data_IF_360536924474
#
_entry.id   IF_360536924474
#
_cell.length_a   1.000
_cell.length_b   1.000
_cell.length_c   1.000
_cell.angle_alpha   90.00
_cell.angle_beta   90.00
_cell.angle_gamma   90.00
#
_symmetry.space_group_name_H-M   'P 1'
#
loop_
_entity.id
_entity.type
_entity.pdbx_description
1 polymer ?
#
# COMPACT_ATOMS: atom_id res chain seq x y z
N UNK A 1 30.92 -16.03 -8.85
CA UNK A 1 29.78 -15.37 -8.28
C UNK A 1 29.23 -15.83 -7.31
N UNK A 2 29.63 -16.25 -5.76
CA UNK A 2 29.26 -17.01 -4.66
C UNK A 2 27.52 -17.87 -4.20
N UNK A 3 27.64 -18.87 -4.28
CA UNK A 3 26.97 -19.36 -3.50
C UNK A 3 25.95 -19.00 -2.70
N UNK A 4 25.26 -17.16 -2.96
CA UNK A 4 24.43 -17.22 -2.22
C UNK A 4 22.94 -17.90 -2.07
N UNK A 5 22.48 -17.62 -1.03
CA UNK A 5 21.63 -18.54 -0.38
C UNK A 5 20.37 -17.95 -1.13
N UNK A 6 19.56 -18.14 -2.15
CA UNK A 6 18.53 -18.11 -2.16
C UNK A 6 16.87 -17.99 -1.44
N UNK A 7 16.14 -17.38 -1.13
CA UNK A 7 14.81 -17.45 -0.60
C UNK A 7 13.74 -16.42 -1.51
N UNK A 8 12.81 -17.27 -1.33
CA UNK A 8 11.82 -16.94 -2.32
C UNK A 8 10.51 -16.24 -1.11
N UNK A 9 10.11 -15.44 -0.98
CA UNK A 9 9.50 -15.08 0.31
C UNK A 9 7.48 -13.96 -0.89
N UNK A 10 6.99 -14.96 -0.83
CA UNK A 10 5.45 -14.84 -1.14
C UNK A 10 4.48 -14.80 -0.30
N UNK A 11 2.92 -14.08 -0.65
CA UNK A 11 2.10 -13.89 0.15
C UNK A 11 0.35 -14.16 -0.83
N UNK A 12 -0.01 -14.97 -0.09
CA UNK A 12 -1.06 -15.33 -0.49
C UNK A 12 -2.51 -13.99 -0.44
N UNK A 13 -2.81 -13.67 -1.70
CA UNK A 13 -3.87 -12.94 -2.63
C UNK A 13 -5.48 -13.20 -1.38
N UNK A 14 -5.50 -14.47 -1.28
CA UNK A 14 -7.25 -14.43 -0.72
C UNK A 14 -6.57 -14.58 0.99
N UNK A 15 -5.76 -14.37 1.36
CA UNK A 15 -5.00 -14.00 2.96
C UNK A 15 -5.64 -12.62 3.25
N UNK A 16 -4.79 -11.97 2.07
CA UNK A 16 -4.55 -10.79 2.45
C UNK A 16 -5.93 -9.62 2.29
N UNK A 17 -7.12 -10.37 1.08
CA UNK A 17 -7.99 -10.05 1.19
C UNK A 17 -8.67 -9.98 2.17
N UNK A 18 -8.93 -11.25 2.82
CA UNK A 18 -9.79 -11.66 4.35
C UNK A 18 -9.10 -10.49 5.63
N UNK A 19 -7.93 -10.29 5.60
CA UNK A 19 -7.63 -9.41 6.21
C UNK A 19 -7.72 -8.15 5.89
N UNK A 20 -7.59 -7.29 4.47
CA UNK A 20 -8.50 -6.06 4.44
C UNK A 20 -9.60 -6.01 4.55
N UNK A 21 -10.39 -6.88 4.47
CA UNK A 21 -11.76 -6.91 4.83
C UNK A 21 -11.99 -6.67 6.05
N UNK A 22 -11.58 -7.70 7.12
CA UNK A 22 -11.65 -7.26 8.56
C UNK A 22 -10.93 -6.09 8.95
N UNK A 23 -9.84 -5.50 8.17
CA UNK A 23 -9.28 -4.02 8.75
C UNK A 23 -10.18 -3.46 8.09
N UNK A 24 -10.75 -3.43 7.43
CA UNK A 24 -11.89 -2.05 7.00
C UNK A 24 -13.21 -2.12 7.73
N UNK A 25 -13.75 -3.56 8.24
CA UNK A 25 -14.48 -3.39 9.38
C UNK A 25 -14.41 -2.60 10.68
N UNK A 26 -13.35 -3.02 10.98
CA UNK A 26 -12.48 -2.48 12.13
C UNK A 26 -12.74 -1.02 12.40
N UNK A 27 -11.60 -0.91 10.97
CA UNK A 27 -11.30 0.59 10.87
C UNK A 27 -12.95 1.86 10.64
N UNK A 28 -13.61 1.18 9.91
CA UNK A 28 -14.99 1.45 9.39
C UNK A 28 -15.48 2.06 10.66
N UNK A 29 -15.74 0.78 11.59
CA UNK A 29 -16.85 1.20 12.68
C UNK A 29 -15.79 1.98 13.74
N UNK A 30 -14.83 2.00 14.21
CA UNK A 30 -13.66 3.11 15.05
C UNK A 30 -13.92 4.82 14.19
N UNK A 31 -13.80 4.67 13.12
CA UNK A 31 -13.70 5.62 12.99
C UNK A 31 -15.18 6.78 12.24
N UNK A 32 -16.15 5.89 11.66
CA UNK A 32 -17.72 6.20 12.34
C UNK A 32 -17.83 6.77 13.77
N UNK A 33 -17.67 5.89 14.61
CA UNK A 33 -17.52 6.24 16.25
C UNK A 33 -17.18 7.64 16.53
N UNK A 34 -15.76 8.17 15.77
CA UNK A 34 -15.07 9.33 16.10
C UNK A 34 -15.89 10.02 15.15
N UNK A 35 -16.43 10.30 14.11
CA UNK A 35 -17.06 11.39 13.28
C UNK A 35 -18.56 11.75 14.62
N UNK A 36 -19.42 10.25 15.05
CA UNK A 36 -20.13 10.51 15.68
C UNK A 36 -20.06 11.57 17.15
N UNK A 37 -18.68 11.36 17.55
CA UNK A 37 -18.49 11.63 18.76
C UNK A 37 -18.00 13.42 18.16
N UNK A 38 -17.24 13.43 17.71
CA UNK A 38 -16.78 14.65 17.21
C UNK A 38 -17.82 15.64 16.22
N UNK A 39 -18.82 15.51 15.82
CA UNK A 39 -19.52 16.39 14.88
C UNK A 39 -21.14 15.69 15.21
N UNK A 40 -21.52 15.01 16.19
CA UNK A 40 -22.45 14.64 16.79
C UNK A 40 -23.81 14.17 15.58
N UNK A 41 -22.83 13.16 14.66
CA UNK A 41 -23.63 12.20 14.12
C UNK A 41 -22.82 11.44 12.94
N UNK A 42 -23.38 10.96 12.23
CA UNK A 42 -23.03 10.31 10.81
C UNK A 42 -23.88 11.15 9.81
N UNK A 43 -22.98 11.34 9.12
CA UNK A 43 -23.36 12.38 7.80
C UNK A 43 -22.75 11.88 6.64
N UNK A 44 -24.01 10.77 5.89
CA UNK A 44 -23.48 10.38 4.45
C UNK A 44 -24.60 10.57 3.65
N UNK A 45 -24.42 11.37 2.51
CA UNK A 45 -24.95 11.48 1.47
C UNK A 45 -24.12 11.00 0.05
N UNK A 46 -24.74 9.95 -0.06
CA UNK A 46 -24.49 9.34 -1.76
C UNK A 46 -25.78 9.52 -2.93
N UNK A 47 -24.60 10.52 -3.72
CA UNK A 47 -25.60 10.63 -4.52
C UNK A 47 -24.56 10.46 -5.87
N UNK A 48 -24.80 10.25 -7.12
CA UNK A 48 -24.21 9.80 -8.23
C UNK A 48 -22.87 10.66 -8.58
N UNK A 49 -23.03 12.07 -8.79
CA UNK A 49 -21.95 12.99 -8.60
C UNK A 49 -20.40 12.50 -7.71
N UNK A 50 -20.96 12.54 -6.53
CA UNK A 50 -20.04 12.04 -5.41
C UNK A 50 -19.74 10.68 -5.10
N UNK A 51 -20.29 9.85 -5.73
CA UNK A 51 -20.08 8.29 -5.81
C UNK A 51 -19.06 8.48 -6.79
N UNK A 52 -18.84 9.08 -8.49
CA UNK A 52 -18.17 9.40 -9.24
C UNK A 52 -16.89 9.99 -8.96
N UNK A 53 -16.77 11.47 -8.24
CA UNK A 53 -15.80 12.34 -7.63
C UNK A 53 -14.77 10.95 -6.33
N UNK A 54 -15.92 10.16 -5.95
CA UNK A 54 -14.58 9.28 -5.07
C UNK A 54 -14.22 7.87 -5.63
N UNK A 55 -15.26 7.56 -6.95
CA UNK A 55 -14.60 6.49 -7.57
C UNK A 55 -12.83 7.12 -8.19
N UNK A 56 -13.32 8.38 -8.53
CA UNK A 56 -12.09 9.09 -9.23
C UNK A 56 -10.91 9.76 -8.74
N UNK A 57 -11.01 9.80 -7.14
CA UNK A 57 -10.40 10.44 -6.04
C UNK A 57 -9.30 9.07 -5.73
N UNK A 58 -9.95 7.83 -5.56
CA UNK A 58 -9.63 6.70 -5.31
C UNK A 58 -8.60 6.08 -6.22
N UNK A 59 -9.18 6.30 -7.60
CA UNK A 59 -8.24 5.56 -8.52
C UNK A 59 -6.65 6.66 -8.64
N UNK A 60 -6.97 7.93 -8.63
CA UNK A 60 -5.56 9.01 -8.58
C UNK A 60 -4.79 8.62 -7.29
N UNK A 61 -5.24 8.23 -5.94
CA UNK A 61 -4.45 8.04 -4.91
C UNK A 61 -3.84 6.57 -5.06
N UNK A 62 -4.18 5.45 -5.35
CA UNK A 62 -3.58 4.37 -5.89
C UNK A 62 -2.79 4.24 -6.69
N UNK A 63 -2.87 5.28 -7.97
CA UNK A 63 -1.66 5.74 -8.46
C UNK A 63 -0.68 6.84 -8.08
N UNK A 64 -1.36 7.37 -6.96
CA UNK A 64 0.19 8.11 -6.45
C UNK A 64 0.29 7.21 -5.04
N UNK A 65 -0.23 6.30 -4.73
CA UNK A 65 0.65 5.47 -4.06
C UNK A 65 1.37 4.66 -4.75
N UNK A 66 1.65 4.16 -5.87
CA UNK A 66 2.65 3.08 -6.99
C UNK A 66 3.36 3.83 -6.66
N UNK A 67 3.58 5.14 -7.36
CA UNK A 67 4.38 6.21 -7.91
C UNK A 67 4.86 6.69 -6.67
N UNK A 68 4.34 6.68 -5.07
CA UNK A 68 5.60 6.44 -4.39
C UNK A 68 6.47 5.84 -4.04
N UNK A 69 5.99 4.37 -4.45
CA UNK A 69 7.51 3.46 -4.27
C UNK A 69 7.89 3.46 -5.53
N UNK A 70 7.57 3.68 -6.53
CA UNK A 70 8.76 4.25 -7.43
C UNK A 70 9.71 5.42 -7.07
N UNK A 71 9.46 6.32 -6.27
CA UNK A 71 10.33 7.44 -5.85
C UNK A 71 11.32 7.03 -4.59
N UNK A 72 10.70 6.02 -3.86
CA UNK A 72 10.97 5.28 -3.37
C UNK A 72 12.45 4.37 -3.64
N UNK A 73 11.79 3.50 -4.56
CA UNK A 73 13.30 2.91 -4.98
C UNK A 73 14.10 3.46 -5.97
N UNK A 74 13.60 4.69 -6.49
CA UNK A 74 14.93 6.02 -6.83
C UNK A 74 15.61 6.20 -5.67
N UNK A 75 15.06 7.34 -4.99
CA UNK A 75 15.49 7.82 -4.05
C UNK A 75 16.44 7.14 -2.76
N UNK A 76 15.46 5.92 -2.01
CA UNK A 76 16.07 5.28 -1.10
C UNK A 76 16.98 3.93 -1.94
N UNK A 77 16.50 3.65 -2.94
CA UNK A 77 16.72 2.46 -3.34
C UNK A 77 18.32 2.59 -4.45
N UNK A 78 18.45 3.83 -4.87
CA UNK A 78 19.56 4.24 -6.00
C UNK A 78 18.87 3.90 -7.09
N UNK A 79 17.91 3.16 -7.48
CA UNK A 79 17.73 2.97 -8.95
C UNK A 79 17.63 3.26 -9.86
N UNK A 80 18.36 3.16 -11.27
CA UNK A 80 17.81 4.33 -11.95
C UNK A 80 16.58 4.39 -12.84
N UNK A 81 15.93 5.46 -13.00
CA UNK A 81 14.28 5.41 -13.53
C UNK A 81 14.14 4.48 -14.86
N UNK A 82 15.10 4.36 -15.56
CA UNK A 82 15.09 3.69 -16.67
C UNK A 82 15.08 1.36 -16.42
N UNK A 83 15.31 1.07 -14.89
CA UNK A 83 15.05 0.36 -14.03
C UNK A 83 13.81 -0.35 -13.59
N UNK A 84 13.28 1.39 -13.37
CA UNK A 84 11.86 0.87 -12.78
C UNK A 84 10.87 0.81 -13.47
N UNK A 85 9.92 0.19 -13.60
CA UNK A 85 8.79 -0.43 -13.96
C UNK A 85 7.02 0.13 -13.57
N UNK A 86 6.10 0.14 -13.97
CA UNK A 86 4.77 0.37 -13.38
C UNK A 86 3.73 -0.24 -14.00
N UNK A 87 2.87 -0.80 -13.83
CA UNK A 87 1.76 -1.18 -14.20
C UNK A 87 0.25 -1.49 -13.60
N UNK A 88 -0.57 -1.97 -14.48
CA UNK A 88 -1.85 -2.99 -13.83
C UNK A 88 -2.11 -4.09 -13.85
N UNK A 89 -2.08 -5.25 -13.05
CA UNK A 89 -2.27 -6.40 -13.35
C UNK A 89 -4.23 -6.86 -13.08
N UNK A 90 -4.69 -6.63 -14.17
CA UNK A 90 -6.41 -6.27 -13.98
C UNK A 90 -6.62 -8.31 -13.73
N UNK A 91 -5.98 -9.45 -13.78
CA UNK A 91 -6.31 -10.14 -13.39
C UNK A 91 -6.13 -10.82 -11.72
N UNK A 92 -5.70 -9.81 -10.87
CA UNK A 92 -5.22 -9.46 -9.56
C UNK A 92 -6.06 -8.69 -9.26
N UNK A 93 -6.55 -7.28 -10.38
CA UNK A 93 -7.49 -6.26 -9.65
C UNK A 93 -6.06 -5.37 -9.02
N UNK A 94 -5.12 -5.18 -9.17
CA UNK A 94 -3.82 -4.55 -8.33
C UNK A 94 -2.92 -3.68 -9.57
N UNK A 95 -2.89 -2.36 -9.12
CA UNK A 95 -1.69 -1.72 -9.61
C UNK A 95 -0.36 -2.16 -9.11
N UNK A 96 0.92 -1.96 -9.50
CA UNK A 96 2.22 -2.25 -9.34
C UNK A 96 3.47 -1.08 -9.43
N UNK A 97 4.34 -1.25 -8.56
CA UNK A 97 5.46 -0.50 -8.64
C UNK A 97 6.26 -1.54 -8.65
N UNK A 98 8.01 -1.23 -9.28
CA UNK A 98 8.49 -2.78 -9.53
C UNK A 98 10.23 -2.13 -9.97
N UNK A 99 10.98 -2.96 -9.17
CA UNK A 99 12.29 -2.57 -9.49
C UNK A 99 13.10 -3.80 -10.32
N UNK A 100 13.92 -3.43 -11.37
CA UNK A 100 14.60 -4.35 -11.95
C UNK A 100 15.83 -4.62 -11.23
N UNK A 101 16.38 -3.99 -10.64
CA UNK A 101 17.56 -4.08 -9.74
C UNK A 101 17.18 -4.67 -8.01
N UNK A 102 18.13 -5.38 -7.68
CA UNK A 102 18.25 -5.62 -6.48
C UNK A 102 18.35 -4.42 -5.29
N UNK A 103 17.80 -4.52 -4.38
CA UNK A 103 18.21 -3.22 -3.39
C UNK A 103 18.20 -4.06 -1.89
N UNK A 104 18.57 -3.30 -0.67
CA UNK A 104 19.02 -4.28 0.43
C UNK A 104 17.76 -4.50 1.20
N UNK A 105 17.30 -5.26 1.95
CA UNK A 105 15.85 -5.69 3.05
C UNK A 105 16.03 -3.82 3.53
N UNK A 106 16.88 -3.50 4.12
CA UNK A 106 16.60 -1.93 5.05
C UNK A 106 16.23 -1.00 3.77
N UNK A 107 16.48 -0.95 2.69
CA UNK A 107 15.93 -0.02 1.87
C UNK A 107 14.48 -0.58 1.73
N UNK A 108 14.55 -1.98 0.96
CA UNK A 108 12.89 -2.35 0.97
C UNK A 108 11.83 -2.22 1.97
N UNK A 109 12.46 -2.74 3.60
CA UNK A 109 11.34 -2.10 4.35
C UNK A 109 11.18 -0.99 4.16
N UNK A 110 11.38 0.37 4.18
CA UNK A 110 10.99 1.26 4.01
C UNK A 110 10.45 2.53 2.53
N UNK A 111 10.66 1.09 1.50
CA UNK A 111 10.06 1.67 0.28
C UNK A 111 8.85 1.13 0.43
N UNK A 112 8.57 -0.08 1.04
CA UNK A 112 7.39 -0.74 1.06
C UNK A 112 6.21 0.13 2.10
N UNK A 113 6.80 0.53 3.06
CA UNK A 113 5.89 1.42 4.10
C UNK A 113 5.85 3.13 3.89
N UNK A 114 6.50 3.11 2.47
CA UNK A 114 6.13 4.75 2.32
C UNK A 114 5.30 5.54 2.07
N UNK A 115 4.11 4.39 1.12
CA UNK A 115 2.95 5.08 0.85
C UNK A 115 1.74 5.23 1.85
N UNK A 116 2.14 4.41 2.89
CA UNK A 116 1.12 3.72 3.80
C UNK A 116 0.68 5.08 4.51
N UNK A 117 1.43 6.02 5.05
CA UNK A 117 1.20 7.41 5.28
C UNK A 117 0.43 8.35 4.55
N UNK A 118 0.93 8.44 3.67
CA UNK A 118 0.35 9.62 2.78
C UNK A 118 -0.89 9.55 2.19
N UNK A 119 -0.86 7.90 1.52
CA UNK A 119 -2.37 7.49 0.90
C UNK A 119 -2.93 6.62 1.51
N UNK A 120 -2.75 5.95 2.83
CA UNK A 120 -3.50 5.72 4.00
C UNK A 120 -3.90 6.41 4.64
N UNK A 121 -3.34 6.82 5.86
CA UNK A 121 -3.68 7.68 6.83
C UNK A 121 -3.84 8.68 6.87
N UNK A 122 -3.37 9.48 6.64
CA UNK A 122 -3.57 11.41 5.80
C UNK A 122 -4.88 11.50 5.07
N UNK A 123 -5.53 10.60 4.27
CA UNK A 123 -6.91 10.71 4.53
C UNK A 123 -8.01 10.42 5.19
N UNK A 124 -7.69 9.72 6.03
CA UNK A 124 -8.31 9.72 6.78
C UNK A 124 -8.39 10.69 8.42
N UNK A 125 -7.29 11.05 8.80
CA UNK A 125 -7.27 12.29 9.14
C UNK A 125 -7.49 13.91 8.69
N UNK A 126 -7.58 13.92 7.75
CA UNK A 126 -8.05 14.68 6.66
C UNK A 126 -9.78 15.01 6.89
N UNK A 127 -10.43 13.59 6.96
CA UNK A 127 -11.88 13.27 6.54
C UNK A 127 -12.24 13.40 7.98
N UNK A 128 -10.94 13.29 8.77
CA UNK A 128 -12.38 13.21 10.44
C UNK A 128 -11.92 15.36 10.69
N UNK A 129 -10.84 15.77 10.12
CA UNK A 129 -10.61 17.00 10.39
C UNK A 129 -11.57 17.57 9.56
N UNK A 130 -11.58 17.48 8.38
CA UNK A 130 -12.77 18.44 7.60
C UNK A 130 -14.40 17.80 7.89
N UNK A 131 -14.42 16.77 8.52
CA UNK A 131 -15.67 16.53 9.07
C UNK A 131 -16.27 15.73 7.52
N UNK A 132 -15.28 15.29 6.59
CA UNK A 132 -15.67 14.73 5.59
C UNK A 132 -15.10 13.30 5.52
N UNK A 133 -16.71 12.50 6.06
CA UNK A 133 -16.95 10.44 6.21
C UNK A 133 -16.48 9.99 4.76
N UNK A 134 -16.35 10.51 3.76
CA UNK A 134 -16.40 9.58 2.35
C UNK A 134 -14.49 9.76 2.38
N UNK A 135 -14.41 10.80 2.37
CA UNK A 135 -12.93 10.95 2.50
C UNK A 135 -12.07 10.22 3.61
N UNK A 136 -12.81 9.95 4.72
CA UNK A 136 -11.87 9.22 5.96
C UNK A 136 -12.11 7.66 5.40
N UNK A 137 -13.54 7.13 4.86
CA UNK A 137 -13.88 5.98 4.15
C UNK A 137 -12.66 5.61 3.26
N UNK A 138 -12.82 6.72 2.21
CA UNK A 138 -11.73 5.95 1.42
C UNK A 138 -10.30 6.08 1.62
N UNK A 139 -10.18 6.45 2.60
CA UNK A 139 -8.42 6.58 3.48
C UNK A 139 -8.80 4.95 4.74
N UNK A 140 -9.60 4.65 4.25
CA UNK A 140 -9.86 3.04 5.26
C UNK A 140 -10.09 2.08 4.33
N UNK A 141 -10.17 2.63 3.32
CA UNK A 141 -9.91 1.33 2.15
C UNK A 141 -8.47 1.22 1.51
N UNK A 142 -8.03 2.26 1.28
CA UNK A 142 -6.31 2.61 0.96
C UNK A 142 -5.43 1.98 2.31
N UNK A 143 -5.75 2.08 3.35
CA UNK A 143 -5.23 1.87 4.73
C UNK A 143 -5.26 0.48 4.51
N UNK A 144 -6.08 -0.26 4.52
CA UNK A 144 -6.42 -1.87 3.73
C UNK A 144 -6.09 -2.52 2.91
N UNK A 145 -5.93 -1.71 1.32
CA UNK A 145 -5.34 -2.07 0.77
C UNK A 145 -3.65 -2.11 0.93
N UNK A 146 -2.90 -1.51 1.70
CA UNK A 146 -1.51 -1.31 2.25
C UNK A 146 -1.44 -2.68 3.09
N UNK A 147 -1.83 -3.95 3.17
CA UNK A 147 -2.12 -4.91 3.73
C UNK A 147 -1.02 -5.92 2.98
N UNK A 148 -1.03 -6.11 1.58
CA UNK A 148 0.21 -6.40 0.75
C UNK A 148 1.28 -5.98 1.24
N UNK A 149 1.67 -4.64 0.95
CA UNK A 149 3.21 -4.19 1.80
C UNK A 149 3.58 -4.73 3.57
N UNK A 150 2.38 -4.33 3.92
CA UNK A 150 2.59 -4.31 5.51
C UNK A 150 3.02 -6.16 5.74
N UNK A 151 2.42 -6.73 4.91
CA UNK A 151 2.84 -8.49 4.87
C UNK A 151 4.13 -8.85 4.39
N UNK A 152 4.41 -8.25 3.16
CA UNK A 152 5.52 -8.01 2.58
C UNK A 152 6.82 -8.20 3.40
N UNK A 153 6.16 -6.74 4.23
CA UNK A 153 7.52 -5.93 5.20
C UNK A 153 7.88 -6.79 6.14
N UNK A 154 6.57 -7.27 6.84
CA UNK A 154 6.51 -8.32 7.73
C UNK A 154 7.56 -9.65 7.42
N UNK A 155 7.65 -10.08 6.17
CA UNK A 155 8.49 -11.45 5.74
C UNK A 155 9.78 -10.95 5.61
N UNK A 156 10.36 -9.97 4.80
CA UNK A 156 11.25 -9.25 4.40
C UNK A 156 12.32 -8.85 5.71
N UNK A 157 11.44 -8.49 7.07
CA UNK A 157 12.29 -8.29 7.95
C UNK A 157 12.71 -9.18 8.86
N UNK A 158 12.52 -10.89 8.42
CA UNK A 158 13.24 -11.65 8.87
C UNK A 158 14.62 -11.87 8.29
N UNK A 159 15.40 -11.12 7.06
CA UNK A 159 16.18 -11.00 7.21
C UNK A 159 17.60 -9.80 7.39
N UNK A 160 18.74 -10.45 7.24
CA UNK A 160 19.68 -9.56 7.66
C UNK A 160 19.09 -7.97 6.59
N UNK A 161 19.53 -6.97 7.43
CA UNK A 161 19.13 -5.69 6.80
C UNK A 161 20.42 -5.08 5.45
N UNK A 162 21.39 -5.73 5.24
CA UNK A 162 22.14 -5.82 3.79
C UNK A 162 22.14 -6.81 2.99
N UNK A 163 21.71 -7.60 3.39
CA UNK A 163 21.11 -8.85 2.35
C UNK A 163 20.14 -8.58 1.21
N UNK A 164 20.19 -8.87 0.21
CA UNK A 164 19.20 -8.07 -1.13
C UNK A 164 18.54 -8.74 -1.59
N UNK A 165 17.40 -7.89 -2.22
CA UNK A 165 16.17 -7.93 -2.13
C UNK A 165 15.99 -7.85 -3.57
N UNK A 166 15.68 -9.18 -4.63
CA UNK A 166 14.84 -8.44 -5.47
C UNK A 166 13.34 -8.36 -5.81
N UNK A 167 12.10 -8.02 -6.36
CA UNK A 167 11.07 -7.73 -6.19
C UNK A 167 11.09 -8.54 -7.65
N UNK A 168 9.25 -9.23 -7.67
CA UNK A 168 9.03 -9.82 -8.58
C UNK A 168 8.45 -8.76 -10.22
N UNK A 169 8.28 -9.19 -10.85
CA UNK A 169 7.86 -8.50 -12.01
C UNK A 169 6.39 -8.25 -11.84
N UNK A 170 5.59 -8.73 -11.38
CA UNK A 170 4.26 -9.63 -11.65
C UNK A 170 3.20 -9.84 -10.67
N UNK A 171 3.95 -10.52 -9.45
CA UNK A 171 3.41 -11.33 -8.59
C UNK A 171 3.85 -10.86 -7.42
N UNK A 172 3.22 -10.75 -5.91
CA UNK A 172 3.29 -9.98 -4.57
C UNK A 172 4.63 -11.34 -4.24
N UNK A 173 5.97 -11.11 -4.58
CA UNK A 173 6.95 -11.79 -4.51
C UNK A 173 8.12 -11.23 -4.21
N UNK A 174 8.93 -11.85 -3.53
CA UNK A 174 10.59 -11.24 -3.52
C UNK A 174 11.66 -12.39 -3.46
N UNK A 175 12.56 -11.70 -4.15
CA UNK A 175 13.93 -13.25 -3.47
C UNK A 175 14.94 -12.65 -3.14
N UNK A 176 14.89 -13.01 -2.07
CA UNK A 176 16.11 -12.84 -1.20
C UNK A 176 17.16 -13.54 -1.23
N UNK A 177 18.61 -12.60 -1.42
CA UNK A 177 19.47 -13.20 -1.00
C UNK A 177 20.59 -12.99 0.23
N UNK A 178 21.11 -13.91 0.87
CA UNK A 178 21.58 -14.53 1.88
C UNK A 178 23.14 -14.90 1.78
#
# INVERSE_FOLDING_TARGET
MENRKETTVAVSMVKLNVYAFLIIFVLAFGISFLHALLSGGVQFEITLPTMFLFIIVMLALICIHEAIHLIGFRYIGGVPWSELKWGVNWKLGVAYAHSKKEITVKQMKKVLMLPFLPTGILPIVLGLAMNLEPLSFLGILLTAGCIGDIALYQKVSKFPDDALVKDHPSKPQFTVYE
#
